data_IF_566263124658
#
_entry.id   IF_566263124658
#
_cell.length_a   1.000
_cell.length_b   1.000
_cell.length_c   1.000
_cell.angle_alpha   90.00
_cell.angle_beta   90.00
_cell.angle_gamma   90.00
#
_symmetry.space_group_name_H-M   'P 1'
#
loop_
_entity.id
_entity.type
_entity.pdbx_description
1 polymer ?
#
# COMPACT_ATOMS: atom_id res chain seq x y z
N UNK A 1 26.54 2.96 -40.85
CA UNK A 1 25.98 2.08 -39.45
C UNK A 1 25.57 3.21 -38.36
N UNK A 2 24.62 3.98 -39.25
CA UNK A 2 23.74 4.94 -38.14
C UNK A 2 22.03 4.10 -37.29
N UNK A 3 22.10 3.72 -38.28
CA UNK A 3 20.66 3.16 -37.98
C UNK A 3 20.28 1.96 -36.56
N UNK A 4 21.60 1.36 -35.93
CA UNK A 4 21.76 1.16 -34.31
C UNK A 4 21.68 2.39 -33.46
N UNK A 5 21.83 3.57 -33.78
CA UNK A 5 22.21 4.32 -32.64
C UNK A 5 20.62 5.11 -32.79
N UNK A 6 20.30 5.16 -33.33
CA UNK A 6 18.58 6.31 -33.95
C UNK A 6 17.74 4.91 -33.59
N UNK A 7 17.70 4.10 -33.33
CA UNK A 7 16.53 3.14 -32.88
C UNK A 7 16.98 3.32 -31.28
N UNK A 8 18.10 2.78 -30.42
CA UNK A 8 18.36 3.18 -29.29
C UNK A 8 18.46 4.45 -28.55
N UNK A 9 18.06 5.54 -29.53
CA UNK A 9 17.59 6.86 -28.89
C UNK A 9 16.21 7.18 -28.97
N UNK A 10 15.54 6.32 -29.67
CA UNK A 10 13.93 6.29 -29.18
C UNK A 10 13.39 6.34 -27.75
N UNK A 11 12.10 7.24 -27.75
CA UNK A 11 11.74 7.36 -25.58
C UNK A 11 11.01 5.89 -25.69
N UNK A 12 10.99 5.20 -26.19
CA UNK A 12 10.49 3.93 -25.44
C UNK A 12 11.55 2.66 -25.39
N UNK A 13 12.69 3.15 -26.53
CA UNK A 13 14.09 2.06 -25.57
C UNK A 13 14.47 2.41 -24.66
N UNK A 14 14.37 3.36 -23.95
CA UNK A 14 15.15 3.13 -22.69
C UNK A 14 13.79 2.11 -21.95
N UNK A 15 12.96 1.68 -22.05
CA UNK A 15 11.90 1.19 -21.04
C UNK A 15 12.22 -0.39 -21.76
N UNK A 16 12.07 -0.48 -22.97
CA UNK A 16 12.29 -1.90 -23.37
C UNK A 16 13.39 -1.96 -24.53
N UNK A 17 14.47 -2.04 -23.65
CA UNK A 17 16.17 -1.97 -24.08
C UNK A 17 16.67 -3.27 -24.99
N UNK A 18 15.86 -4.47 -24.28
CA UNK A 18 16.40 -5.83 -25.03
C UNK A 18 15.51 -5.76 -26.03
N UNK A 19 14.50 -5.41 -26.77
CA UNK A 19 13.55 -5.54 -28.38
C UNK A 19 13.61 -4.50 -28.73
N UNK A 20 14.63 -2.74 -28.43
CA UNK A 20 15.15 -1.84 -29.26
C UNK A 20 16.56 -2.93 -29.66
N UNK A 21 17.35 -3.14 -28.84
CA UNK A 21 18.17 -3.51 -29.13
C UNK A 21 18.40 -4.36 -30.74
N UNK A 22 17.62 -5.58 -29.87
CA UNK A 22 16.58 -6.70 -31.00
C UNK A 22 16.40 -6.46 -32.68
N UNK A 23 15.68 -4.89 -32.64
CA UNK A 23 15.39 -4.55 -33.39
C UNK A 23 16.40 -3.76 -34.45
N UNK A 24 17.71 -3.30 -33.34
CA UNK A 24 18.66 -2.75 -34.18
C UNK A 24 19.33 -3.60 -34.80
N UNK A 25 19.30 -4.74 -34.24
CA UNK A 25 20.37 -5.60 -34.93
C UNK A 25 20.16 -6.24 -35.88
N UNK A 26 18.27 -6.58 -35.93
CA UNK A 26 17.67 -7.23 -36.86
C UNK A 26 17.19 -5.97 -38.35
N UNK A 27 18.33 -4.79 -38.00
CA UNK A 27 18.15 -3.71 -39.05
C UNK A 27 17.20 -2.75 -39.25
N UNK A 28 16.10 -3.20 -38.71
CA UNK A 28 14.64 -2.43 -38.86
C UNK A 28 15.12 -1.14 -39.39
N UNK A 29 13.60 -0.05 -39.54
CA UNK A 29 14.09 1.28 -39.73
C UNK A 29 13.30 2.14 -38.78
N UNK A 30 13.59 3.40 -38.75
CA UNK A 30 13.58 3.49 -37.06
C UNK A 30 11.80 4.16 -37.26
N UNK A 31 10.71 3.78 -38.04
CA UNK A 31 9.74 3.73 -38.23
C UNK A 31 9.16 3.13 -37.77
N UNK A 32 9.63 1.68 -38.19
CA UNK A 32 9.02 0.02 -37.64
C UNK A 32 9.32 -0.37 -36.45
N UNK A 33 10.44 0.45 -36.09
CA UNK A 33 10.96 0.37 -34.51
C UNK A 33 10.13 1.07 -33.34
N UNK A 34 9.40 2.42 -34.01
CA UNK A 34 8.22 3.21 -33.39
C UNK A 34 7.30 2.19 -33.30
N UNK A 35 6.88 1.73 -34.45
CA UNK A 35 5.69 1.22 -33.99
C UNK A 35 5.78 -0.09 -33.32
N UNK A 36 6.71 -1.14 -33.29
CA UNK A 36 6.78 -1.93 -32.07
C UNK A 36 6.60 -1.54 -31.14
N UNK A 37 7.85 -0.56 -31.30
CA UNK A 37 8.01 0.02 -29.28
C UNK A 37 6.44 0.33 -29.07
N UNK A 38 5.62 0.72 -29.57
CA UNK A 38 4.62 1.36 -29.25
C UNK A 38 3.30 0.05 -28.94
N UNK A 39 3.53 -0.84 -29.67
CA UNK A 39 2.48 -2.00 -29.78
C UNK A 39 3.41 -2.21 -28.52
N UNK A 40 4.16 -2.68 -27.63
CA UNK A 40 5.00 -3.41 -26.69
C UNK A 40 4.16 -2.41 -25.52
N UNK A 41 4.50 -1.13 -25.85
CA UNK A 41 4.16 -0.23 -24.34
C UNK A 41 2.33 -0.33 -23.94
N UNK A 42 1.36 -0.50 -25.11
CA UNK A 42 0.30 -1.03 -25.26
C UNK A 42 -0.42 -2.51 -24.57
N UNK A 43 0.29 -3.11 -24.83
CA UNK A 43 0.58 -4.22 -24.27
C UNK A 43 0.97 -4.34 -22.82
N UNK A 44 1.91 -3.61 -22.33
CA UNK A 44 2.03 -3.07 -20.99
C UNK A 44 1.46 -2.62 -20.52
N UNK A 45 0.56 -1.68 -20.53
CA UNK A 45 -0.20 -0.73 -20.09
C UNK A 45 -0.89 -1.07 -19.02
N UNK A 46 -1.66 -2.37 -19.15
CA UNK A 46 -2.62 -2.90 -18.64
C UNK A 46 -2.23 -3.33 -17.25
N UNK A 47 -0.84 -3.88 -16.94
CA UNK A 47 0.15 -4.07 -15.76
C UNK A 47 0.68 -3.04 -15.27
N UNK A 48 0.97 -2.16 -16.12
CA UNK A 48 1.67 -0.56 -15.44
C UNK A 48 0.42 -0.54 -14.99
N UNK A 49 -0.75 0.13 -15.28
CA UNK A 49 -1.83 0.48 -14.89
C UNK A 49 -2.20 -0.09 -13.41
N UNK A 50 -1.89 -1.76 -13.42
CA UNK A 50 -1.98 -2.30 -12.16
C UNK A 50 -1.17 -2.08 -11.00
N UNK A 51 -0.14 -1.92 -11.41
CA UNK A 51 0.60 -1.46 -10.57
C UNK A 51 0.85 -0.08 -9.82
N UNK A 52 0.49 0.65 -10.73
CA UNK A 52 -0.39 1.86 -10.29
C UNK A 52 -1.22 2.17 -9.07
N UNK A 53 -2.24 1.03 -9.65
CA UNK A 53 -3.49 1.10 -8.63
C UNK A 53 -3.16 0.53 -6.87
N UNK A 54 -1.68 0.26 -6.87
CA UNK A 54 -1.73 -1.06 -5.84
C UNK A 54 -1.86 -0.19 -4.72
N UNK A 55 -1.63 1.18 -4.58
CA UNK A 55 -1.87 1.89 -3.41
C UNK A 55 -2.25 3.48 -3.81
N UNK A 56 -3.03 4.03 -3.07
CA UNK A 56 -3.78 5.71 -3.78
C UNK A 56 -2.85 6.44 -3.09
N UNK A 57 -1.85 6.26 -2.18
CA UNK A 57 -1.26 7.04 -1.48
C UNK A 57 -0.22 8.19 -1.88
N UNK A 58 0.17 9.43 -1.91
CA UNK A 58 1.08 9.95 -3.10
C UNK A 58 2.63 10.22 -2.44
N UNK A 59 2.73 9.58 -1.39
CA UNK A 59 4.09 9.23 -0.73
C UNK A 59 4.80 8.03 -1.60
N UNK A 60 4.10 7.09 -2.09
CA UNK A 60 4.57 5.54 -2.46
C UNK A 60 4.38 5.83 -4.32
N UNK A 61 3.67 6.99 -5.02
CA UNK A 61 3.45 6.86 -5.91
C UNK A 61 4.48 7.21 -7.23
N UNK A 62 5.50 7.52 -6.42
CA UNK A 62 6.76 7.44 -7.29
C UNK A 62 7.45 6.10 -7.47
N UNK A 63 7.25 5.31 -5.98
CA UNK A 63 7.98 4.21 -5.78
C UNK A 63 6.72 2.90 -6.97
N UNK A 64 5.83 3.36 -7.21
CA UNK A 64 4.78 2.28 -8.25
C UNK A 64 5.10 2.95 -9.78
N UNK A 65 5.42 4.17 -10.06
CA UNK A 65 5.89 4.63 -11.45
C UNK A 65 7.25 4.36 -11.94
N UNK A 66 7.91 3.84 -11.31
CA UNK A 66 9.47 3.37 -11.00
C UNK A 66 9.18 1.91 -11.32
N UNK A 67 8.10 1.31 -10.79
CA UNK A 67 8.18 -0.13 -11.10
C UNK A 67 7.52 -0.15 -12.24
N UNK A 68 6.50 0.22 -12.82
CA UNK A 68 5.38 0.80 -13.69
C UNK A 68 6.13 0.85 -15.14
N UNK A 69 7.21 1.58 -14.48
CA UNK A 69 8.18 1.88 -15.87
C UNK A 69 9.32 0.53 -16.33
N UNK A 70 9.09 -0.49 -15.39
CA UNK A 70 10.01 -1.80 -15.78
C UNK A 70 9.13 -2.70 -15.80
N UNK A 71 9.30 -3.34 -17.42
CA UNK A 71 8.74 -4.37 -17.88
C UNK A 71 8.91 -5.73 -17.47
N UNK A 72 9.58 -5.64 -16.72
CA UNK A 72 10.42 -7.30 -15.82
C UNK A 72 9.46 -7.26 -14.80
N UNK A 73 8.85 -6.24 -14.10
CA UNK A 73 8.09 -6.45 -12.75
C UNK A 73 6.90 -6.40 -12.63
N UNK A 74 6.50 -7.89 -12.65
CA UNK A 74 5.22 -8.25 -12.56
C UNK A 74 4.28 -7.81 -11.14
N UNK A 75 2.75 -7.26 -11.34
CA UNK A 75 2.15 -7.08 -10.26
C UNK A 75 2.63 -7.34 -8.70
N UNK A 76 2.61 -8.88 -8.54
CA UNK A 76 2.71 -9.59 -6.97
C UNK A 76 4.31 -9.24 -6.61
N UNK A 77 5.43 -8.81 -7.76
CA UNK A 77 6.66 -8.54 -7.23
C UNK A 77 6.71 -7.06 -6.79
N UNK A 78 6.13 -5.87 -7.30
CA UNK A 78 5.35 -4.48 -7.11
C UNK A 78 4.47 -4.69 -5.80
N UNK A 79 3.77 -5.51 -5.67
CA UNK A 79 3.00 -5.74 -4.33
C UNK A 79 3.70 -5.96 -3.05
N UNK A 80 4.61 -7.07 -3.51
CA UNK A 80 5.62 -7.29 -2.04
C UNK A 80 6.58 -6.43 -1.94
N UNK A 81 7.00 -5.63 -2.90
CA UNK A 81 8.12 -4.81 -2.34
C UNK A 81 7.14 -3.12 -1.92
N UNK A 82 6.24 -2.88 -2.39
CA UNK A 82 5.14 -2.10 -1.76
C UNK A 82 5.25 -2.47 -0.24
N UNK A 83 4.50 -3.25 0.62
CA UNK A 83 4.80 -4.24 1.79
C UNK A 83 5.70 -3.87 2.28
N UNK A 84 7.12 -4.77 1.94
CA UNK A 84 8.11 -4.48 2.47
C UNK A 84 8.43 -3.05 3.10
N UNK A 85 8.41 -1.59 1.93
CA UNK A 85 8.53 -0.29 2.29
C UNK A 85 7.28 0.30 3.48
N UNK A 86 6.51 -0.08 3.55
CA UNK A 86 6.04 0.10 3.90
C UNK A 86 5.80 -0.46 5.40
N UNK A 87 6.33 -1.69 5.53
CA UNK A 87 6.55 -2.14 6.46
C UNK A 87 7.89 -1.54 7.24
N UNK A 88 9.47 -1.18 6.99
CA UNK A 88 9.91 -0.26 7.04
C UNK A 88 9.79 0.86 7.57
N UNK A 89 8.63 1.73 7.18
CA UNK A 89 8.13 2.64 7.58
C UNK A 89 7.77 2.85 8.62
N UNK A 90 6.64 1.63 8.81
CA UNK A 90 5.89 1.35 10.04
C UNK A 90 6.82 2.00 11.29
N UNK A 91 6.11 2.97 12.04
CA UNK A 91 6.84 3.53 13.26
C UNK A 91 6.35 1.73 14.09
N UNK A 92 7.99 1.39 14.79
CA UNK A 92 8.09 0.46 15.35
C UNK A 92 8.23 0.55 16.86
N UNK A 93 6.62 0.37 17.39
CA UNK A 93 5.66 0.92 18.94
C UNK A 93 7.50 0.29 19.77
N UNK A 94 8.02 1.70 20.69
CA UNK A 94 9.08 1.57 21.43
C UNK A 94 8.93 0.16 22.20
N UNK A 95 9.10 -0.51 22.41
CA UNK A 95 8.73 -1.67 23.83
C UNK A 95 8.64 -0.79 25.33
N UNK A 96 8.90 0.05 25.47
CA UNK A 96 8.90 1.24 26.55
C UNK A 96 7.36 1.49 26.40
N UNK A 97 7.08 1.86 25.49
CA UNK A 97 5.23 1.82 24.72
C UNK A 97 4.03 0.92 25.18
N UNK A 98 4.82 -0.56 24.72
CA UNK A 98 3.93 -1.56 24.83
C UNK A 98 3.90 -1.99 26.44
N UNK A 99 4.98 -1.56 27.29
CA UNK A 99 5.13 -1.98 28.15
C UNK A 99 4.36 -0.73 29.18
N UNK A 100 4.66 0.51 28.99
CA UNK A 100 3.62 0.86 29.62
C UNK A 100 1.83 1.20 29.41
N UNK A 101 1.75 0.53 28.42
CA UNK A 101 0.13 -0.09 27.95
C UNK A 101 -0.33 -0.80 28.75
N UNK A 102 0.66 -2.24 28.94
CA UNK A 102 0.44 -3.78 29.51
C UNK A 102 0.18 -3.27 31.14
N UNK A 103 0.63 -2.28 31.64
CA UNK A 103 1.63 -2.29 32.98
C UNK A 103 -0.34 -1.13 33.68
N UNK A 104 -0.67 -0.32 32.46
CA UNK A 104 -1.99 0.26 32.41
C UNK A 104 -2.95 -0.83 32.52
N UNK A 105 -2.86 -1.79 31.85
CA UNK A 105 -4.14 -2.27 31.74
C UNK A 105 -4.05 -3.69 33.00
N UNK A 106 -3.40 -4.01 33.19
CA UNK A 106 -2.94 -4.86 34.63
C UNK A 106 -3.71 -4.11 35.83
N UNK A 107 -3.24 -2.84 35.90
CA UNK A 107 -3.32 -1.93 36.98
C UNK A 107 -4.92 -1.54 36.88
N UNK A 108 -5.41 -1.14 35.46
CA UNK A 108 -6.73 -0.88 35.55
C UNK A 108 -8.03 -2.36 35.19
N UNK A 109 -7.04 -3.94 35.17
CA UNK A 109 -7.97 -4.74 35.07
C UNK A 109 -9.00 -4.64 35.62
N UNK A 110 -10.27 -4.32 34.77
CA UNK A 110 -11.93 -4.44 36.03
C UNK A 110 -12.25 -6.46 36.60
N UNK A 111 -11.42 -6.00 37.95
CA UNK A 111 -12.29 -6.96 38.75
C UNK A 111 -13.27 -7.69 38.15
N UNK A 112 -13.55 -8.62 37.94
CA UNK A 112 -14.66 -9.59 37.66
C UNK A 112 -15.08 -9.40 39.08
N UNK A 113 -16.41 -8.86 38.30
CA UNK A 113 -17.53 -8.79 39.76
C UNK A 113 -18.08 -10.15 39.77
N UNK A 114 -17.63 -10.69 41.18
CA UNK A 114 -17.67 -12.26 41.39
C UNK A 114 -19.61 -12.25 41.92
N UNK A 115 -19.71 -12.96 40.88
CA UNK A 115 -21.41 -13.71 40.83
C UNK A 115 -22.09 -13.55 42.18
N UNK A 116 -21.68 -13.69 42.57
CA UNK A 116 -22.09 -13.42 44.04
C UNK A 116 -23.00 -12.42 45.00
N UNK A 117 -24.05 -12.54 44.78
CA UNK A 117 -25.26 -11.51 44.98
C UNK A 117 -26.79 -12.42 44.71
N UNK A 118 -27.09 -13.25 45.40
CA UNK A 118 -28.29 -14.02 45.13
C UNK A 118 -29.21 -12.68 44.97
N UNK A 119 -30.47 -12.59 43.63
CA UNK A 119 -31.37 -11.33 44.08
C UNK A 119 -32.45 -11.87 44.21
N UNK A 120 -32.68 -11.83 46.02
CA UNK A 120 -34.46 -11.78 46.15
C UNK A 120 -34.93 -10.65 45.93
N UNK A 121 -35.83 -10.86 45.05
CA UNK A 121 -36.83 -9.76 44.13
C UNK A 121 -37.92 -9.46 45.11
N UNK A 122 -37.56 -8.36 45.94
CA UNK A 122 -38.51 -7.60 46.70
C UNK A 122 -38.05 -6.01 46.52
N UNK A 123 -38.53 -5.18 45.56
CA UNK A 123 -38.74 -4.00 44.97
C UNK A 123 -40.29 -3.55 45.73
N UNK A 124 -40.32 -2.63 47.32
CA UNK A 124 -41.09 -1.50 46.60
C UNK A 124 -40.33 -0.24 47.14
N UNK A 125 -39.76 1.11 45.90
CA UNK A 125 -39.66 2.45 46.22
C UNK A 125 -38.74 3.20 46.53
N UNK A 126 -38.66 3.60 45.68
CA UNK A 126 -38.24 5.17 45.49
C UNK A 126 -37.67 6.16 44.43
N UNK A 127 -39.08 6.86 43.38
CA UNK A 127 -38.60 7.16 42.16
C UNK A 127 -38.47 8.58 42.71
N UNK A 128 -37.21 8.84 43.32
CA UNK A 128 -36.88 10.02 43.96
C UNK A 128 -35.51 10.84 43.06
N UNK A 129 -34.83 10.38 42.54
CA UNK A 129 -33.40 10.89 41.94
C UNK A 129 -32.76 11.16 40.57
N UNK A 130 -33.72 10.40 39.79
CA UNK A 130 -33.21 10.84 38.16
C UNK A 130 -32.92 12.56 37.83
N UNK A 131 -33.78 13.62 38.09
CA UNK A 131 -34.01 14.71 38.12
C UNK A 131 -32.72 15.61 38.70
N UNK A 132 -31.87 14.82 38.88
CA UNK A 132 -29.85 15.70 39.68
C UNK A 132 -29.27 15.62 38.47
N UNK A 133 -29.01 14.91 37.68
CA UNK A 133 -27.82 14.83 36.73
C UNK A 133 -27.75 15.58 35.67
N UNK A 134 -29.37 16.13 34.92
CA UNK A 134 -29.15 17.08 34.29
C UNK A 134 -29.35 18.63 34.10
N UNK A 135 -28.69 18.94 35.08
CA UNK A 135 -29.41 20.49 35.57
C UNK A 135 -27.65 21.10 35.96
N UNK A 136 -26.49 20.40 35.98
CA UNK A 136 -25.26 20.85 35.49
C UNK A 136 -24.29 21.17 34.57
N UNK A 137 -25.14 21.62 32.93
CA UNK A 137 -24.01 22.22 32.05
C UNK A 137 -24.79 23.49 31.98
#
# INVERSE_FOLDING_TARGET
MATNESIMALPLASKFKAEARAMADRGLSTYEAVYQLNKLEEQDKPRADAIMALHEHKDYQPLLRAMANVPCIDVDTAKNILNMTIEQERPKVAPELTAAFENFMDMHSPQTVSAGMAYDGRNPGDDGDIDRILKTI
#
